data_IF_655048512163
#
_entry.id   IF_655048512163
#
_cell.length_a   1.000
_cell.length_b   1.000
_cell.length_c   1.000
_cell.angle_alpha   90.00
_cell.angle_beta   90.00
_cell.angle_gamma   90.00
#
_symmetry.space_group_name_H-M   'P 1'
#
loop_
_entity.id
_entity.type
_entity.pdbx_description
1 polymer ?
#
# COMPACT_ATOMS: atom_id res chain seq x y z
N UNK A 1 20.11 -0.38 7.59
CA UNK A 1 18.91 0.71 7.15
C UNK A 1 18.66 -0.18 6.18
N UNK A 2 17.35 -0.25 5.67
CA UNK A 2 16.15 -0.70 4.17
C UNK A 2 16.72 0.49 3.57
N UNK A 3 17.16 -0.07 2.78
CA UNK A 3 16.95 0.47 1.36
C UNK A 3 15.44 0.12 0.50
N UNK A 4 15.33 1.04 0.32
CA UNK A 4 13.99 1.02 -0.45
C UNK A 4 14.05 1.48 -2.45
N UNK A 5 13.34 0.77 -2.98
CA UNK A 5 12.60 1.27 -4.34
C UNK A 5 11.17 1.29 -4.64
N UNK A 6 10.79 2.33 -5.58
CA UNK A 6 9.31 2.55 -5.90
C UNK A 6 9.27 2.02 -7.08
N UNK A 7 8.27 0.73 -7.13
CA UNK A 7 8.06 0.35 -8.62
C UNK A 7 6.52 0.11 -8.56
N UNK A 8 5.97 -0.61 -9.80
CA UNK A 8 4.71 -0.79 -10.17
C UNK A 8 4.37 -1.45 -8.98
N UNK A 9 2.80 -1.96 -8.69
CA UNK A 9 2.69 -3.21 -8.07
C UNK A 9 2.53 -4.36 -9.05
N UNK A 10 2.58 -5.36 -8.64
CA UNK A 10 2.43 -6.74 -8.98
C UNK A 10 1.61 -7.83 -8.09
N UNK A 11 1.35 -8.95 -9.04
CA UNK A 11 0.17 -9.69 -8.46
C UNK A 11 0.75 -10.59 -7.15
N UNK A 12 2.25 -10.55 -7.63
CA UNK A 12 3.25 -11.43 -5.78
C UNK A 12 3.10 -10.44 -4.98
N UNK A 13 2.58 -9.30 -4.97
CA UNK A 13 2.35 -8.08 -3.81
C UNK A 13 0.92 -8.36 -3.04
N UNK A 14 -0.04 -9.32 -4.01
CA UNK A 14 -1.52 -9.47 -3.32
C UNK A 14 -1.49 -9.65 -2.11
N UNK A 15 -0.69 -11.04 -1.67
CA UNK A 15 -1.15 -11.33 -0.02
C UNK A 15 -0.50 -10.13 0.88
N UNK A 16 0.63 -9.90 0.67
CA UNK A 16 1.15 -8.81 1.25
C UNK A 16 0.16 -7.61 1.37
N UNK A 17 -0.36 -6.95 0.28
CA UNK A 17 -1.19 -6.16 0.29
C UNK A 17 -2.32 -6.17 0.76
N UNK A 18 -2.92 -7.78 0.80
CA UNK A 18 -4.40 -8.51 1.87
C UNK A 18 -3.95 -8.06 3.10
N UNK A 19 -3.04 -8.50 3.55
CA UNK A 19 -2.52 -8.75 5.39
C UNK A 19 -2.45 -7.06 5.55
N UNK A 20 -1.53 -6.09 4.74
CA UNK A 20 -1.69 -4.61 5.01
C UNK A 20 -3.18 -4.37 5.56
N UNK A 21 -3.83 -4.56 4.26
CA UNK A 21 -5.40 -3.33 4.38
C UNK A 21 -6.11 -4.54 5.22
N UNK A 22 -6.29 -5.26 6.50
CA UNK A 22 -6.79 -5.89 7.36
C UNK A 22 -5.72 -5.95 8.35
N UNK A 23 -4.69 -4.83 8.72
CA UNK A 23 -3.98 -4.51 9.78
C UNK A 23 -4.80 -3.10 10.66
N UNK A 24 -5.49 -3.29 11.85
CA UNK A 24 -6.64 -2.31 12.01
C UNK A 24 -5.46 -1.14 12.44
N UNK A 25 -4.12 -1.26 12.78
CA UNK A 25 -3.38 -0.53 12.72
C UNK A 25 -2.47 0.69 11.91
N UNK A 26 -2.43 -0.01 10.81
CA UNK A 26 -2.17 0.53 9.33
C UNK A 26 -3.75 1.46 8.48
N UNK A 27 -4.45 0.73 8.85
CA UNK A 27 -5.96 1.37 8.38
C UNK A 27 -6.82 2.48 8.90
N UNK A 28 -5.88 2.04 10.51
CA UNK A 28 -6.59 3.38 11.28
C UNK A 28 -6.91 4.83 10.72
N UNK A 29 -6.47 5.46 9.69
CA UNK A 29 -6.05 6.84 9.42
C UNK A 29 -6.35 6.47 7.78
N UNK A 30 -6.56 5.48 7.24
CA UNK A 30 -6.78 5.15 6.17
C UNK A 30 -8.45 4.92 5.68
N UNK A 31 -9.32 5.50 4.52
CA UNK A 31 -10.29 5.30 3.83
C UNK A 31 -11.39 4.89 5.04
N UNK A 32 -11.83 3.69 5.55
CA UNK A 32 -13.30 3.41 6.26
C UNK A 32 -12.83 3.74 7.99
N UNK A 33 -11.41 3.81 8.11
CA UNK A 33 -11.04 3.81 9.20
C UNK A 33 -11.19 2.30 10.51
N UNK A 34 -11.05 1.44 9.58
CA UNK A 34 -11.41 0.28 10.01
C UNK A 34 -10.19 -0.69 9.35
N UNK A 35 -10.05 -1.81 9.51
CA UNK A 35 -9.66 -2.99 8.95
C UNK A 35 -10.74 -3.21 7.59
N UNK A 36 -10.25 -3.50 6.84
CA UNK A 36 -11.00 -3.89 5.56
C UNK A 36 -10.92 -5.49 5.83
N UNK A 37 -12.33 -6.05 5.44
CA UNK A 37 -12.48 -7.84 4.92
C UNK A 37 -12.01 -8.23 3.85
N UNK A 38 -12.04 -9.53 3.69
CA UNK A 38 -11.23 -9.92 2.40
C UNK A 38 -11.47 -9.81 1.34
N UNK A 39 -12.66 -9.71 1.27
CA UNK A 39 -13.72 -8.93 -0.38
C UNK A 39 -13.09 -7.65 -0.58
N UNK A 40 -13.20 -6.91 0.82
CA UNK A 40 -12.63 -5.64 0.42
C UNK A 40 -11.55 -5.43 0.19
N UNK A 41 -10.63 -6.01 0.52
CA UNK A 41 -8.68 -6.07 0.37
C UNK A 41 -8.90 -6.41 -0.64
N UNK A 42 -9.05 -7.55 -1.17
CA UNK A 42 -8.81 -8.45 -2.84
C UNK A 42 -9.51 -7.29 -3.88
N UNK A 43 -10.65 -6.86 -3.38
CA UNK A 43 -11.52 -5.52 -4.71
C UNK A 43 -10.50 -4.04 -4.89
N UNK A 44 -10.30 -4.02 -3.43
CA UNK A 44 -9.04 -2.97 -3.55
C UNK A 44 -7.74 -3.45 -4.42
N UNK A 45 -7.15 -4.56 -4.24
CA UNK A 45 -6.06 -5.01 -4.52
C UNK A 45 -6.49 -4.92 -6.21
N UNK A 46 -7.39 -5.59 -6.82
CA UNK A 46 -7.21 -5.62 -8.22
C UNK A 46 -7.31 -4.35 -8.93
N UNK A 47 -8.10 -3.30 -8.07
CA UNK A 47 -8.46 -1.88 -8.79
C UNK A 47 -7.07 -1.41 -8.43
N UNK A 48 -6.36 -1.21 -7.80
CA UNK A 48 -4.95 -0.61 -8.00
C UNK A 48 -3.79 -1.13 -8.54
N UNK A 49 -4.04 -2.83 -9.52
CA UNK A 49 -3.59 -3.08 -10.10
C UNK A 49 -3.74 -3.05 -11.45
N UNK A 50 -5.47 -2.55 -12.11
CA UNK A 50 -5.60 -2.25 -13.12
C UNK A 50 -5.19 -0.58 -12.88
N UNK A 51 -5.76 0.08 -12.34
CA UNK A 51 -5.53 1.53 -12.71
C UNK A 51 -4.48 2.08 -11.52
N UNK A 52 -3.41 2.10 -11.54
CA UNK A 52 -2.11 2.49 -11.33
C UNK A 52 -2.52 4.00 -10.29
N UNK A 53 -2.27 4.36 -9.47
CA UNK A 53 -2.30 5.54 -8.58
C UNK A 53 -1.48 5.87 -7.68
N UNK A 54 -0.55 4.64 -7.61
CA UNK A 54 0.38 4.57 -6.48
C UNK A 54 1.53 3.59 -6.84
N UNK A 55 2.82 4.24 -6.57
CA UNK A 55 3.76 3.23 -6.23
C UNK A 55 3.67 2.55 -5.14
N UNK A 56 4.69 0.95 -5.31
CA UNK A 56 4.56 0.18 -4.34
C UNK A 56 6.06 0.53 -4.04
N UNK A 57 6.03 0.67 -2.49
CA UNK A 57 7.51 0.73 -1.77
C UNK A 57 8.03 -0.61 -1.25
N UNK A 58 9.02 -1.13 -2.16
CA UNK A 58 9.94 -2.24 -2.08
C UNK A 58 11.16 -2.38 -1.42
N UNK A 59 11.75 -3.40 -0.48
CA UNK A 59 12.75 -3.62 -0.48
C UNK A 59 13.64 -3.82 -1.33
N UNK A 60 14.90 -3.16 -1.84
CA UNK A 60 15.57 -2.50 -2.61
C UNK A 60 16.26 -4.30 -3.13
N UNK A 61 16.61 -4.91 -2.00
CA UNK A 61 17.54 -6.02 -2.07
C UNK A 61 16.60 -7.53 -2.42
N UNK A 62 15.63 -7.23 -1.61
CA UNK A 62 14.75 -8.98 -1.53
C UNK A 62 13.16 -8.40 -2.36
N UNK A 63 13.02 -7.45 -2.74
CA UNK A 63 12.05 -6.59 -3.97
C UNK A 63 10.71 -6.96 -2.82
N UNK A 64 10.72 -7.20 -1.57
CA UNK A 64 9.63 -7.44 -0.37
C UNK A 64 8.82 -6.33 -0.73
N UNK A 65 7.68 -6.41 -0.91
CA UNK A 65 6.34 -5.22 -0.60
C UNK A 65 6.30 -4.56 0.88
N UNK A 66 6.88 -3.29 0.96
CA UNK A 66 6.74 -2.79 2.23
C UNK A 66 5.14 -2.10 2.31
N UNK A 67 4.73 -1.36 1.27
CA UNK A 67 3.67 -0.33 1.11
C UNK A 67 3.48 0.45 -0.09
N UNK A 68 2.52 1.33 0.34
CA UNK A 68 2.36 2.27 -1.28
C UNK A 68 2.99 3.43 -1.05
N UNK A 69 3.17 4.67 -1.81
CA UNK A 69 3.49 5.74 -1.43
C UNK A 69 3.24 6.69 -3.24
N UNK A 70 2.37 7.65 -3.69
CA UNK A 70 2.59 8.41 -4.76
C UNK A 70 0.81 9.21 -4.57
N UNK A 71 0.85 9.49 -6.11
CA UNK A 71 0.33 11.03 -5.62
C UNK A 71 -1.31 10.70 -6.58
N UNK A 72 -2.58 11.22 -5.92
CA UNK A 72 -4.13 10.72 -6.38
C UNK A 72 -4.25 11.58 -7.09
N UNK A 73 -4.92 12.16 -8.17
CA UNK A 73 -5.77 13.36 -8.28
C UNK A 73 -7.43 12.85 -7.54
N UNK A 74 -7.79 13.45 -6.95
CA UNK A 74 -8.77 14.23 -5.78
C UNK A 74 -9.51 15.13 -5.70
N UNK A 75 -10.13 15.46 -6.49
CA UNK A 75 -11.41 16.34 -6.98
C UNK A 75 -10.53 17.48 -7.54
N UNK A 76 -9.32 17.11 -8.55
CA UNK A 76 -8.75 18.06 -9.35
C UNK A 76 -7.16 18.40 -8.10
N UNK A 77 -7.25 18.24 -7.33
CA UNK A 77 -6.23 18.37 -6.39
C UNK A 77 -5.24 17.55 -6.37
N UNK A 78 -3.79 17.42 -6.70
CA UNK A 78 -3.19 16.34 -6.24
C UNK A 78 -2.95 15.95 -4.57
N UNK A 79 -3.69 14.78 -4.48
CA UNK A 79 -3.45 14.09 -3.01
C UNK A 79 -1.88 13.32 -2.87
N UNK A 80 -1.49 13.77 -1.80
CA UNK A 80 -0.29 12.34 -2.06
C UNK A 80 -0.31 11.85 -0.46
N UNK A 81 -0.03 10.64 -1.00
CA UNK A 81 -0.38 9.54 0.43
C UNK A 81 0.65 8.87 0.52
N UNK A 82 0.85 7.98 1.45
CA UNK A 82 1.33 6.45 1.84
C UNK A 82 1.40 5.98 3.21
N UNK A 83 1.27 4.78 2.87
CA UNK A 83 0.89 3.85 3.95
C UNK A 83 1.78 2.39 3.78
N UNK A 84 2.00 2.26 5.40
CA UNK A 84 3.67 1.19 5.40
C UNK A 84 2.83 -0.03 6.42
N UNK A 85 3.12 -1.33 5.69
CA UNK A 85 3.16 -2.38 7.13
C UNK A 85 3.39 -1.98 7.98
N UNK A 86 3.08 -2.43 9.15
CA UNK A 86 3.52 -2.08 10.07
C UNK A 86 4.80 -2.17 10.57
N UNK A 87 4.79 -4.06 10.54
CA UNK A 87 6.36 -4.40 10.80
C UNK A 87 7.88 -3.67 10.05
N UNK A 88 7.45 -2.71 9.06
CA UNK A 88 8.36 -1.88 8.76
C UNK A 88 8.46 -0.66 9.07
N UNK A 89 7.76 -0.32 10.61
CA UNK A 89 7.28 1.21 11.04
C UNK A 89 8.84 1.46 11.92
N UNK A 90 9.29 2.89 11.97
CA UNK A 90 10.35 3.00 12.96
C UNK A 90 11.80 3.15 12.01
N UNK A 91 11.63 3.16 10.73
CA UNK A 91 12.93 2.88 9.49
C UNK A 91 12.97 4.31 8.68
N UNK A 92 12.47 5.07 9.47
CA UNK A 92 12.59 6.32 8.22
C UNK A 92 10.88 6.77 7.24
#
# INVERSE_FOLDING_TARGET
>A
MISVKLRNLRHQDKEAVISMLRDPRVMRFLGPRRALAEDEADSWFESALTNPTRFAVANADTDEFIGFCGIKQMDGVPDFGYFIRSEFWGNG
#
